data_IF_245152948292
#
_entry.id   IF_245152948292
#
_cell.length_a   1.000
_cell.length_b   1.000
_cell.length_c   1.000
_cell.angle_alpha   90.00
_cell.angle_beta   90.00
_cell.angle_gamma   90.00
#
_symmetry.space_group_name_H-M   'P 1'
#
loop_
_entity.id
_entity.type
_entity.pdbx_description
1 polymer ?
#
# COMPACT_ATOMS: atom_id res chain seq x y z
N UNK A 1 -24.78 -6.96 -61.35
CA UNK A 1 -24.47 -5.40 -60.49
C UNK A 1 -25.36 -5.82 -59.08
N UNK A 2 -26.09 -6.85 -58.68
CA UNK A 2 -26.85 -6.85 -57.26
C UNK A 2 -25.60 -7.65 -56.44
N UNK A 3 -24.93 -8.42 -56.82
CA UNK A 3 -23.84 -9.22 -56.09
C UNK A 3 -22.55 -8.33 -55.75
N UNK A 4 -22.17 -7.19 -56.21
CA UNK A 4 -21.26 -5.76 -55.79
C UNK A 4 -22.23 -5.05 -54.65
N UNK A 5 -23.35 -4.45 -54.77
CA UNK A 5 -23.65 -3.90 -53.69
C UNK A 5 -24.40 -4.59 -52.56
N UNK A 6 -24.41 -5.92 -52.62
CA UNK A 6 -24.38 -6.69 -51.58
C UNK A 6 -23.26 -6.93 -51.05
N UNK A 7 -22.03 -7.01 -51.26
CA UNK A 7 -20.75 -7.05 -50.67
C UNK A 7 -20.13 -5.91 -50.38
N UNK A 8 -20.76 -4.20 -51.14
CA UNK A 8 -20.01 -3.76 -50.36
C UNK A 8 -21.05 -3.17 -49.13
N UNK A 9 -22.17 -3.44 -48.92
CA UNK A 9 -23.01 -3.14 -47.73
C UNK A 9 -22.49 -3.87 -46.64
N UNK A 10 -22.08 -5.27 -46.92
CA UNK A 10 -21.41 -6.47 -46.08
C UNK A 10 -20.36 -6.20 -45.31
N UNK A 11 -19.54 -5.35 -46.49
CA UNK A 11 -17.99 -4.38 -45.97
C UNK A 11 -18.07 -3.57 -44.84
N UNK A 12 -19.56 -2.71 -44.99
CA UNK A 12 -19.26 -1.75 -44.42
C UNK A 12 -20.10 -1.43 -43.33
N UNK A 13 -20.52 -2.91 -42.84
CA UNK A 13 -21.39 -3.47 -41.76
C UNK A 13 -20.25 -3.91 -40.75
N UNK A 14 -19.39 -4.69 -41.38
CA UNK A 14 -18.03 -5.27 -41.02
C UNK A 14 -17.49 -4.41 -40.26
N UNK A 15 -17.00 -3.26 -41.15
CA UNK A 15 -16.26 -2.01 -40.44
C UNK A 15 -16.98 -1.37 -39.30
N UNK A 16 -17.84 -0.97 -39.68
CA UNK A 16 -18.96 -0.15 -38.19
C UNK A 16 -18.91 -1.35 -37.22
N UNK A 17 -18.94 -2.44 -36.99
CA UNK A 17 -18.69 -3.53 -35.88
C UNK A 17 -17.53 -3.65 -35.53
N UNK A 18 -16.67 -3.49 -36.15
CA UNK A 18 -15.03 -3.61 -36.12
C UNK A 18 -14.60 -2.38 -35.42
N UNK A 19 -15.49 -1.23 -35.87
CA UNK A 19 -14.81 0.23 -35.40
C UNK A 19 -16.03 0.28 -33.76
N UNK A 20 -16.70 -0.27 -33.35
CA UNK A 20 -17.83 -0.26 -32.68
C UNK A 20 -16.31 -0.79 -31.72
N UNK A 21 -16.04 -2.32 -31.49
CA UNK A 21 -15.61 -3.00 -30.97
C UNK A 21 -14.20 -2.42 -29.94
N UNK A 22 -13.20 -1.71 -31.56
CA UNK A 22 -12.38 -1.54 -30.89
C UNK A 22 -12.49 0.04 -30.23
N UNK A 23 -13.65 0.74 -30.38
CA UNK A 23 -13.65 1.90 -29.53
C UNK A 23 -14.23 1.48 -28.56
N UNK A 24 -14.68 0.29 -28.13
CA UNK A 24 -15.39 -0.65 -26.64
C UNK A 24 -14.40 -0.86 -25.85
N UNK A 25 -12.77 -1.53 -26.66
CA UNK A 25 -11.63 -1.92 -25.85
C UNK A 25 -10.77 -0.51 -25.65
N UNK A 26 -10.87 0.18 -26.20
CA UNK A 26 -10.09 1.53 -25.90
C UNK A 26 -11.03 2.38 -24.54
N UNK A 27 -11.96 2.05 -24.65
CA UNK A 27 -12.85 2.81 -23.43
C UNK A 27 -12.41 2.12 -22.21
N UNK A 28 -11.94 0.41 -21.96
CA UNK A 28 -11.68 0.06 -20.93
C UNK A 28 -10.44 0.12 -20.87
N UNK A 29 -9.62 0.27 -21.78
CA UNK A 29 -7.96 0.51 -21.42
C UNK A 29 -7.66 1.63 -20.81
N UNK A 30 -8.66 2.74 -21.44
CA UNK A 30 -8.61 4.13 -20.55
C UNK A 30 -9.21 4.02 -18.77
N UNK A 31 -10.22 3.50 -18.76
CA UNK A 31 -10.38 3.48 -17.21
C UNK A 31 -9.38 2.56 -16.47
N UNK A 32 -8.92 1.69 -17.30
CA UNK A 32 -7.61 0.77 -16.58
C UNK A 32 -6.49 2.09 -16.71
N UNK A 33 -5.80 2.43 -16.86
CA UNK A 33 -4.91 3.83 -17.14
C UNK A 33 -5.06 4.73 -16.46
N UNK A 34 -6.23 5.30 -16.36
CA UNK A 34 -6.69 6.31 -14.84
C UNK A 34 -6.50 5.34 -13.69
N UNK A 35 -6.93 4.04 -13.37
CA UNK A 35 -6.45 3.28 -11.94
C UNK A 35 -5.15 3.08 -11.60
N UNK A 36 -3.94 3.25 -12.60
CA UNK A 36 -3.17 2.94 -12.49
C UNK A 36 -2.14 4.00 -12.80
N UNK A 37 -2.39 5.76 -13.01
CA UNK A 37 -1.84 6.76 -13.15
C UNK A 37 -1.65 7.14 -12.05
N UNK A 38 -1.65 6.94 -10.39
CA UNK A 38 -1.38 7.40 -9.40
C UNK A 38 0.08 6.92 -9.29
N UNK A 39 0.46 5.70 -9.50
CA UNK A 39 1.66 4.89 -8.72
C UNK A 39 2.93 5.54 -9.75
N UNK A 40 3.05 6.73 -10.46
CA UNK A 40 3.89 7.22 -10.83
C UNK A 40 4.18 8.39 -10.13
N UNK A 41 3.37 9.12 -10.24
CA UNK A 41 3.27 10.13 -9.62
C UNK A 41 3.51 10.75 -8.43
N UNK A 42 2.73 9.46 -7.36
CA UNK A 42 3.40 8.92 -6.32
C UNK A 42 4.74 8.47 -5.83
N UNK A 43 5.43 7.69 -6.64
CA UNK A 43 6.40 7.12 -6.73
C UNK A 43 8.11 8.98 -6.24
N UNK A 44 7.43 10.08 -7.09
CA UNK A 44 8.49 10.89 -7.09
C UNK A 44 8.27 11.94 -5.78
N UNK A 45 6.57 11.93 -5.18
CA UNK A 45 6.40 12.67 -3.95
C UNK A 45 6.69 11.75 -2.85
N UNK A 46 6.49 10.49 -3.17
CA UNK A 46 6.99 9.81 -2.34
C UNK A 46 8.93 9.86 -1.61
N UNK A 47 9.23 10.17 -2.72
CA UNK A 47 11.05 10.31 -2.29
C UNK A 47 11.63 11.41 -1.67
N UNK A 48 10.30 12.56 -1.94
CA UNK A 48 10.60 14.08 -1.44
C UNK A 48 10.48 14.16 0.09
N UNK A 49 10.00 13.25 0.74
CA UNK A 49 10.00 13.49 2.17
C UNK A 49 11.08 12.43 3.31
N UNK A 50 11.35 11.18 2.54
CA UNK A 50 12.25 10.64 2.54
C UNK A 50 13.57 11.55 3.75
N UNK A 51 13.46 11.47 4.94
CA UNK A 51 14.62 12.35 5.81
C UNK A 51 13.72 13.03 6.46
N UNK A 52 12.56 13.61 6.55
CA UNK A 52 11.67 14.20 7.02
C UNK A 52 11.77 14.26 8.77
N UNK A 53 11.54 15.11 9.39
CA UNK A 53 11.39 14.61 10.71
C UNK A 53 9.75 15.08 11.38
N UNK A 54 9.69 13.65 11.50
CA UNK A 54 8.21 14.59 12.14
C UNK A 54 7.88 14.48 13.20
N UNK A 55 8.01 15.86 13.82
CA UNK A 55 7.51 16.02 15.46
C UNK A 55 5.98 16.12 15.75
N UNK A 56 6.22 15.86 17.24
CA UNK A 56 5.12 15.72 17.79
C UNK A 56 3.87 14.12 17.37
N UNK A 57 4.93 13.14 16.72
CA UNK A 57 4.28 12.07 16.63
C UNK A 57 4.22 11.20 17.69
N UNK A 58 3.16 10.61 18.39
CA UNK A 58 3.50 9.93 19.81
C UNK A 58 3.11 8.14 19.33
N UNK A 59 3.80 7.70 19.44
CA UNK A 59 3.62 6.15 18.62
C UNK A 59 3.97 5.40 20.04
N UNK A 60 3.49 4.53 20.43
CA UNK A 60 3.57 3.60 21.87
C UNK A 60 4.61 2.56 21.21
N UNK A 61 5.65 3.26 22.02
CA UNK A 61 6.75 2.66 22.20
C UNK A 61 7.29 1.59 23.38
N UNK A 62 5.87 1.39 24.37
CA UNK A 62 6.09 1.06 25.71
C UNK A 62 6.53 -0.62 25.71
N UNK A 63 7.35 -1.20 25.00
CA UNK A 63 7.63 -2.61 25.46
C UNK A 63 9.09 -2.72 24.51
N UNK A 64 9.56 -2.11 23.99
CA UNK A 64 10.70 -2.36 23.61
C UNK A 64 11.66 -0.88 23.50
N UNK A 65 12.82 -1.04 23.87
CA UNK A 65 13.98 0.22 23.64
C UNK A 65 14.90 0.06 21.92
N UNK A 66 13.68 0.27 21.70
CA UNK A 66 14.06 0.45 19.58
C UNK A 66 13.76 1.73 19.12
N UNK A 67 15.02 2.07 18.59
CA UNK A 67 14.89 3.46 17.77
C UNK A 67 13.83 3.01 16.54
N UNK A 68 13.79 1.90 16.22
CA UNK A 68 13.28 1.97 14.49
C UNK A 68 11.30 1.58 14.71
N UNK A 69 10.59 1.87 14.25
CA UNK A 69 9.29 1.31 14.20
C UNK A 69 8.63 0.98 12.80
N UNK A 70 8.43 0.18 12.37
CA UNK A 70 7.61 -0.46 11.41
C UNK A 70 5.99 -0.04 10.85
N UNK A 71 5.69 0.84 10.14
CA UNK A 71 4.25 0.33 10.18
C UNK A 71 3.82 0.27 9.02
N UNK A 72 2.56 -1.09 9.44
CA UNK A 72 2.36 -1.26 8.04
C UNK A 72 1.00 -0.81 8.07
N UNK A 73 0.38 0.26 7.52
CA UNK A 73 -0.76 0.95 7.02
C UNK A 73 -1.57 -0.11 5.95
N UNK A 74 -3.02 -0.28 6.45
CA UNK A 74 -4.03 -1.48 6.04
C UNK A 74 -5.42 -0.71 6.28
N UNK A 75 -6.20 -1.19 5.60
CA UNK A 75 -7.71 -1.28 5.67
C UNK A 75 -8.61 -2.99 6.14
N UNK A 76 -9.40 -2.90 6.62
CA UNK A 76 -10.24 -3.67 6.55
C UNK A 76 -10.60 -4.77 5.78
N UNK A 77 -10.81 -3.69 4.49
CA UNK A 77 -11.56 -4.30 3.59
C UNK A 77 -10.64 -4.45 2.13
N UNK A 78 -9.51 -3.92 2.27
CA UNK A 78 -8.32 -4.16 1.75
C UNK A 78 -7.99 -6.20 1.03
N UNK A 79 -8.01 -6.62 0.25
CA UNK A 79 -7.99 -7.73 0.15
C UNK A 79 -5.99 -8.24 -0.04
N UNK A 80 -5.58 -7.19 -0.65
CA UNK A 80 -3.72 -7.33 -0.53
C UNK A 80 -3.44 -7.29 0.47
N UNK A 81 -4.17 -6.48 1.84
CA UNK A 81 -3.57 -6.00 2.97
C UNK A 81 -3.64 -7.69 3.46
N UNK A 82 -4.57 -8.16 3.55
CA UNK A 82 -5.10 -9.59 4.07
C UNK A 82 -4.11 -10.33 3.72
N UNK A 83 -3.10 -10.73 2.51
CA UNK A 83 -2.49 -11.46 2.02
C UNK A 83 -1.40 -11.02 2.79
N UNK A 84 -0.97 -9.78 3.29
CA UNK A 84 0.41 -9.19 3.02
C UNK A 84 0.40 -9.77 5.39
N UNK A 85 -0.58 -10.34 5.95
CA UNK A 85 -0.49 -10.29 7.51
C UNK A 85 0.41 -11.69 7.78
N UNK A 86 0.28 -12.43 7.33
CA UNK A 86 0.97 -13.32 7.47
C UNK A 86 2.50 -13.30 7.82
N UNK A 87 3.21 -12.58 6.02
CA UNK A 87 4.56 -12.48 6.72
C UNK A 87 4.89 -11.30 7.09
N UNK A 88 3.94 -10.13 6.95
CA UNK A 88 4.25 -9.03 8.30
C UNK A 88 4.58 -9.70 9.66
N UNK A 89 3.63 -10.64 10.38
CA UNK A 89 3.42 -11.58 11.37
C UNK A 89 4.36 -11.97 11.90
N UNK A 90 5.26 -12.88 10.64
CA UNK A 90 6.44 -13.43 10.64
C UNK A 90 7.52 -12.95 11.31
N UNK A 91 7.40 -11.66 10.16
CA UNK A 91 8.71 -10.67 10.59
C UNK A 91 8.75 -10.16 11.97
N UNK A 92 7.58 -9.77 12.27
CA UNK A 92 8.06 -9.45 14.00
C UNK A 92 8.11 -10.25 15.06
N UNK A 93 7.94 -11.78 14.59
CA UNK A 93 8.03 -13.09 15.05
C UNK A 93 9.80 -13.34 15.26
N UNK A 94 10.35 -13.12 14.46
CA UNK A 94 12.24 -12.93 13.90
C UNK A 94 13.04 -11.84 14.13
N UNK A 95 12.25 -10.60 14.90
CA UNK A 95 13.11 -9.23 14.79
C UNK A 95 12.96 -9.39 15.47
N UNK A 96 13.60 -8.79 17.03
CA UNK A 96 13.49 -7.64 17.95
C UNK A 96 14.09 -6.12 17.78
N UNK A 97 14.91 -6.56 16.62
CA UNK A 97 15.66 -5.31 16.31
C UNK A 97 14.55 -3.78 16.23
N UNK A 98 13.23 -4.03 15.67
CA UNK A 98 11.97 -3.09 15.71
C UNK A 98 10.97 -3.30 16.38
N UNK A 99 9.88 -2.05 16.65
CA UNK A 99 8.52 -2.12 17.19
C UNK A 99 8.10 -2.22 15.61
N UNK A 100 6.89 -3.21 15.68
CA UNK A 100 6.05 -2.84 14.40
C UNK A 100 4.29 -2.75 14.70
N UNK A 101 3.83 -2.14 13.71
CA UNK A 101 2.18 -1.90 14.05
C UNK A 101 1.42 -2.36 12.68
N UNK A 102 0.43 -2.36 12.74
CA UNK A 102 -0.73 -2.24 12.10
C UNK A 102 -1.50 -1.03 12.21
N UNK A 103 -2.05 -0.07 11.18
CA UNK A 103 -2.43 1.07 11.24
C UNK A 103 -3.64 1.46 10.17
N UNK A 104 -4.48 1.59 11.11
CA UNK A 104 -6.19 1.51 10.26
C UNK A 104 -6.70 2.33 10.29
N UNK A 105 -5.90 3.38 9.71
CA UNK A 105 -6.81 4.96 9.71
C UNK A 105 -7.96 5.12 9.23
N UNK A 106 -8.84 4.60 8.59
CA UNK A 106 -10.12 5.15 8.03
C UNK A 106 -10.96 4.24 8.44
N UNK A 107 -10.63 2.91 9.63
CA UNK A 107 -11.43 2.09 10.09
C UNK A 107 -11.91 2.26 11.65
N UNK A 108 -13.03 1.95 11.45
CA UNK A 108 -14.12 2.13 12.56
C UNK A 108 -12.88 1.01 13.83
N UNK A 109 -12.75 1.90 15.46
CA UNK A 109 -12.32 0.27 16.37
C UNK A 109 -12.98 -0.56 16.58
N UNK A 110 -14.49 -0.74 16.10
CA UNK A 110 -14.81 -2.14 16.23
C UNK A 110 -14.91 -3.06 14.88
N UNK A 111 -14.88 -2.20 13.80
CA UNK A 111 -14.96 -2.91 12.37
C UNK A 111 -13.00 -3.84 12.55
N UNK A 112 -12.17 -3.08 13.62
CA UNK A 112 -10.66 -3.27 13.28
C UNK A 112 -10.91 -4.19 14.51
N UNK A 113 -11.25 -4.32 15.36
CA UNK A 113 -11.63 -5.79 16.38
C UNK A 113 -12.06 -6.56 15.80
N UNK A 114 -13.02 -6.55 14.97
CA UNK A 114 -13.37 -7.90 14.59
C UNK A 114 -12.73 -8.30 13.19
N UNK A 115 -12.07 -7.38 12.62
CA UNK A 115 -11.20 -8.09 11.90
C UNK A 115 -9.94 -8.37 12.62
N UNK A 116 -9.12 -8.11 13.44
CA UNK A 116 -7.88 -8.09 14.39
C UNK A 116 -8.05 -9.78 14.95
N UNK A 117 -9.25 -10.06 15.50
CA UNK A 117 -9.67 -11.53 15.79
C UNK A 117 -10.29 -12.38 14.96
N UNK A 118 -10.53 -12.37 13.64
CA UNK A 118 -11.01 -13.28 12.46
C UNK A 118 -9.16 -13.28 12.10
N UNK A 119 -8.73 -12.58 11.88
CA UNK A 119 -7.14 -12.95 11.55
C UNK A 119 -5.72 -12.88 12.30
N UNK A 120 -6.47 -13.36 14.18
CA UNK A 120 -5.08 -13.46 14.85
C UNK A 120 -4.25 -12.66 14.75
N UNK A 121 -4.57 -11.01 14.93
CA UNK A 121 -3.96 -9.93 14.61
C UNK A 121 -3.62 -10.02 16.62
N UNK A 122 -2.47 -9.66 16.79
CA UNK A 122 -2.15 -9.28 18.48
C UNK A 122 -2.45 -7.75 18.09
N UNK A 123 -3.35 -8.03 19.13
CA UNK A 123 -3.96 -6.46 19.39
C UNK A 123 -3.08 -5.09 20.01
N UNK A 124 -2.20 -5.74 20.92
CA UNK A 124 -0.47 -4.93 21.09
C UNK A 124 -0.38 -4.10 20.01
N UNK A 125 -0.13 -4.60 18.77
CA UNK A 125 0.16 -4.12 17.45
C UNK A 125 -0.88 -3.55 16.49
N UNK A 126 -1.66 -2.92 17.27
CA UNK A 126 -3.03 -2.78 16.52
C UNK A 126 -3.24 -1.08 16.60
N UNK A 127 -2.81 0.12 15.44
CA UNK A 127 -3.60 1.47 15.95
C UNK A 127 -4.25 1.74 15.32
N UNK A 128 -5.51 2.61 15.49
CA UNK A 128 -6.65 2.77 14.95
C UNK A 128 -6.20 4.61 15.07
N UNK A 129 -5.46 4.97 14.26
CA UNK A 129 -4.84 6.59 13.93
C UNK A 129 -4.96 7.40 12.65
N UNK A 130 -6.00 7.91 12.38
CA UNK A 130 -6.27 8.59 11.21
C UNK A 130 -5.14 9.84 11.31
N UNK A 131 -4.48 10.17 11.91
CA UNK A 131 -3.26 11.61 12.05
C UNK A 131 -1.98 11.05 11.60
N UNK A 132 -2.04 9.91 12.03
CA UNK A 132 -0.83 8.84 11.45
C UNK A 132 -0.77 8.76 10.33
N UNK A 133 -1.58 8.47 9.45
CA UNK A 133 -1.53 8.42 7.60
C UNK A 133 -1.28 9.77 7.56
N UNK A 134 -1.93 10.91 8.24
CA UNK A 134 -1.71 12.34 7.40
C UNK A 134 -0.37 12.26 7.66
N UNK A 135 0.61 12.51 8.96
CA UNK A 135 1.65 12.48 8.97
C UNK A 135 2.75 12.06 8.27
N UNK A 136 2.31 10.69 8.17
CA UNK A 136 3.62 9.79 7.43
C UNK A 136 3.23 9.83 5.50
N UNK A 137 1.93 11.03 5.45
CA UNK A 137 1.42 11.64 3.98
C UNK A 137 1.01 9.84 3.05
N UNK A 138 0.62 9.09 4.05
CA UNK A 138 0.16 7.85 2.91
C UNK A 138 -1.17 7.92 2.78
N UNK A 139 -1.41 7.79 1.48
CA UNK A 139 -3.06 8.07 0.81
C UNK A 139 -3.71 6.65 0.22
N UNK A 140 -2.49 5.66 0.38
CA UNK A 140 -3.35 4.18 -0.13
C UNK A 140 -2.83 3.11 0.44
N UNK A 141 -3.31 2.08 0.83
CA UNK A 141 -3.26 1.15 1.29
C UNK A 141 -3.33 -0.32 0.36
N UNK A 142 -1.69 -0.92 0.98
CA UNK A 142 -1.45 -1.52 1.41
C UNK A 142 0.16 -0.44 1.73
N UNK A 143 0.41 0.39 2.75
CA UNK A 143 1.82 0.90 2.75
C UNK A 143 2.81 0.70 3.88
N UNK A 144 3.68 0.12 3.50
CA UNK A 144 5.05 0.40 4.52
C UNK A 144 5.51 1.55 5.05
N UNK A 145 5.52 2.29 6.13
CA UNK A 145 6.55 3.38 6.38
C UNK A 145 7.19 2.94 7.71
N UNK A 146 9.04 3.17 7.63
CA UNK A 146 10.01 2.89 8.21
C UNK A 146 10.32 4.45 9.35
N UNK A 147 10.01 4.19 10.23
CA UNK A 147 10.51 5.48 11.05
C UNK A 147 11.97 5.13 11.95
N UNK A 148 12.33 5.85 12.05
CA UNK A 148 13.65 6.00 13.19
C UNK A 148 13.85 7.18 14.08
N UNK A 149 13.88 6.89 15.91
CA UNK A 149 14.33 7.74 16.28
C UNK A 149 15.38 8.81 16.05
N UNK A 150 14.81 10.23 16.14
CA UNK A 150 16.01 10.72 16.17
C UNK A 150 16.08 11.80 17.59
N UNK A 151 16.85 12.96 17.80
CA UNK A 151 16.90 13.71 18.66
C UNK A 151 15.45 14.39 19.12
N UNK A 152 15.15 14.89 17.77
CA UNK A 152 13.81 15.91 17.45
C UNK A 152 12.60 15.85 17.14
N UNK A 153 12.70 13.90 17.08
CA UNK A 153 11.38 13.51 16.91
C UNK A 153 11.54 12.01 16.09
N UNK A 154 10.60 11.44 15.56
CA UNK A 154 10.63 10.52 14.55
C UNK A 154 11.13 11.22 12.83
N UNK A 155 12.04 10.51 12.07
CA UNK A 155 12.66 10.32 11.09
C UNK A 155 12.05 9.49 10.24
N UNK A 156 11.10 9.77 9.02
CA UNK A 156 10.71 8.61 7.78
C UNK A 156 11.88 8.12 7.30
N UNK A 157 12.14 7.23 7.76
CA UNK A 157 13.05 6.62 7.02
C UNK A 157 12.95 5.82 5.69
N UNK A 158 12.12 5.05 5.31
CA UNK A 158 11.12 4.54 4.01
C UNK A 158 9.39 4.20 4.06
N UNK A 159 8.83 4.92 3.40
CA UNK A 159 7.75 4.77 2.53
C UNK A 159 7.48 4.45 1.03
N UNK A 160 6.97 3.04 1.29
CA UNK A 160 6.59 2.35 -0.26
C UNK A 160 5.29 1.80 -0.13
N UNK A 161 4.34 1.55 -1.18
CA UNK A 161 3.15 0.75 -1.45
C UNK A 161 3.73 -0.36 -1.82
N UNK A 162 2.64 -0.89 -1.05
CA UNK A 162 3.10 -2.83 -1.49
C UNK A 162 2.50 -3.61 -2.30
N UNK A 163 2.75 -3.71 -3.19
CA UNK A 163 1.88 -4.58 -4.31
C UNK A 163 2.38 -6.23 -4.17
N UNK A 164 3.22 -6.65 -2.96
CA UNK A 164 3.39 -8.14 -2.91
C UNK A 164 3.71 -8.58 -2.23
N UNK A 165 3.53 -9.57 -1.41
CA UNK A 165 4.65 -10.13 -0.48
C UNK A 165 6.04 -10.33 -0.51
N UNK A 166 6.09 -10.99 -1.66
CA UNK A 166 7.97 -11.03 -2.33
C UNK A 166 8.36 -9.36 -1.69
N UNK A 167 7.66 -8.36 -2.33
CA UNK A 167 7.99 -7.01 -1.95
C UNK A 167 8.16 -6.47 -0.48
N UNK A 168 7.44 -6.93 0.16
CA UNK A 168 7.17 -6.59 1.72
C UNK A 168 8.24 -7.17 2.47
N UNK A 169 9.08 -8.76 2.15
CA UNK A 169 9.68 -9.78 2.35
C UNK A 169 10.87 -9.17 2.07
N UNK A 170 11.24 -8.17 0.70
CA UNK A 170 12.90 -7.94 0.71
C UNK A 170 12.67 -6.56 1.78
N UNK A 171 12.05 -5.61 1.35
CA UNK A 171 11.92 -4.31 2.12
C UNK A 171 11.75 -5.03 4.08
N UNK A 172 11.62 -6.32 4.30
CA UNK A 172 12.01 -6.32 6.11
C UNK A 172 13.05 -6.83 6.32
N UNK A 173 13.66 -7.74 5.33
CA UNK A 173 15.17 -7.93 5.25
C UNK A 173 16.56 -6.96 4.87
N UNK A 174 16.35 -6.16 3.90
CA UNK A 174 16.94 -5.40 3.65
C UNK A 174 17.72 -4.63 5.03
N UNK A 175 16.97 -4.72 5.79
CA UNK A 175 16.79 -3.86 7.32
C UNK A 175 18.37 -4.74 7.88
N UNK A 176 18.87 -6.05 7.77
CA UNK A 176 19.54 -6.85 8.51
C UNK A 176 21.33 -6.20 8.04
N UNK A 177 21.43 -5.63 6.84
CA UNK A 177 22.67 -5.32 6.34
C UNK A 177 22.75 -4.22 6.91
N UNK A 178 22.02 -2.95 7.10
CA UNK A 178 22.59 -1.51 7.04
C UNK A 178 22.77 -1.37 8.94
N UNK A 179 22.33 -2.42 9.59
CA UNK A 179 22.70 -2.16 11.28
C UNK A 179 23.89 -2.88 11.80
N UNK A 180 25.04 -3.57 10.49
CA UNK A 180 25.92 -4.24 11.05
C UNK A 180 27.25 -3.81 10.77
N UNK A 181 26.91 -2.46 10.02
CA UNK A 181 28.13 -1.64 9.80
C UNK A 181 27.87 -0.39 10.71
#
# INVERSE_FOLDING_TARGET
MGWLVLSSVFMAICTIVLSFIVFSLARQIGVLHERTQPMASDLRTVASREGEILSGLDIPTDTVDTDTVVLLFAATTCVMCRMLHGTFLASLKQHAAYSAYWVFPMDTPAAVSAYAAMHELPVANILVETDLAAHCAVTNTPTLVRLQRDKQGWRLQLRRSIVSTQQLQSLLADDFQANED
#
